data_IF_706761123383
#
_entry.id   IF_706761123383
#
_cell.length_a   1.000
_cell.length_b   1.000
_cell.length_c   1.000
_cell.angle_alpha   90.00
_cell.angle_beta   90.00
_cell.angle_gamma   90.00
#
_symmetry.space_group_name_H-M   'P 1'
#
loop_
_entity.id
_entity.type
_entity.pdbx_description
1 polymer ?
#
# COMPACT_ATOMS: atom_id res chain seq x y z
N UNK A 1 27.20 58.83 -4.93
CA UNK A 1 26.45 58.62 -3.97
C UNK A 1 25.32 57.76 -4.12
N UNK A 2 25.44 56.53 -4.99
CA UNK A 2 23.69 56.19 -5.33
C UNK A 2 24.54 54.34 -5.94
N UNK A 3 25.53 53.74 -4.73
CA UNK A 3 25.29 52.30 -4.78
C UNK A 3 26.04 51.20 -3.52
N UNK A 4 24.67 51.48 -2.84
CA UNK A 4 24.76 50.78 -1.51
C UNK A 4 23.32 50.49 -1.17
N UNK A 5 23.03 49.56 -2.02
CA UNK A 5 21.74 48.67 -1.90
C UNK A 5 21.24 47.66 -2.69
N UNK A 6 22.42 46.43 -2.62
CA UNK A 6 22.15 45.42 -2.97
C UNK A 6 22.84 44.34 -2.52
N UNK A 7 23.25 44.32 -1.35
CA UNK A 7 24.26 43.05 -0.98
C UNK A 7 23.64 42.62 0.91
N UNK A 8 22.32 42.55 0.83
CA UNK A 8 21.45 41.70 1.80
C UNK A 8 19.84 41.02 1.60
N UNK A 9 20.45 40.14 0.33
CA UNK A 9 18.87 39.25 0.06
C UNK A 9 19.34 38.20 -0.44
N UNK A 10 21.02 37.87 0.24
CA UNK A 10 21.53 36.38 -0.39
C UNK A 10 21.64 35.63 0.84
N UNK A 11 21.58 35.97 2.64
CA UNK A 11 21.51 35.03 3.15
C UNK A 11 20.07 34.34 3.89
N UNK A 12 18.96 35.45 3.27
CA UNK A 12 17.39 34.64 3.92
C UNK A 12 16.82 33.49 2.75
N UNK A 13 17.59 33.12 2.13
CA UNK A 13 17.15 31.80 0.95
C UNK A 13 17.68 30.51 1.80
N UNK A 14 18.21 30.27 2.74
CA UNK A 14 18.52 28.85 3.05
C UNK A 14 18.40 28.71 4.41
N UNK A 15 17.61 29.33 4.97
CA UNK A 15 16.46 28.89 6.14
C UNK A 15 15.17 28.46 6.33
N UNK A 16 14.71 27.78 5.22
CA UNK A 16 13.31 27.33 4.75
C UNK A 16 13.28 26.00 4.27
N UNK A 17 13.73 24.93 4.76
CA UNK A 17 13.89 24.18 5.21
C UNK A 17 13.05 23.84 6.37
N UNK A 18 11.57 24.31 6.45
CA UNK A 18 10.97 23.79 8.18
C UNK A 18 10.39 22.40 6.99
N UNK A 19 10.42 21.71 8.00
CA UNK A 19 9.91 20.33 7.97
C UNK A 19 8.34 20.93 7.78
N UNK A 20 7.65 20.36 6.62
CA UNK A 20 6.29 19.85 6.36
C UNK A 20 5.84 19.27 7.05
N UNK A 21 4.99 19.75 8.46
CA UNK A 21 4.27 18.46 9.00
C UNK A 21 3.50 17.67 8.04
N UNK A 22 3.54 16.72 7.66
CA UNK A 22 2.42 15.34 7.23
C UNK A 22 1.08 16.23 8.13
N UNK A 23 0.40 16.68 7.09
CA UNK A 23 -0.68 17.08 7.94
C UNK A 23 -1.97 16.04 7.13
N UNK A 24 -1.90 15.24 8.17
CA UNK A 24 -2.85 14.50 7.75
C UNK A 24 -4.22 14.79 7.71
N UNK A 25 -4.89 15.28 6.90
CA UNK A 25 -5.93 15.94 6.15
C UNK A 25 -6.96 14.94 6.47
N UNK A 26 -8.11 15.20 7.31
CA UNK A 26 -9.19 14.09 7.90
C UNK A 26 -9.82 14.89 6.66
N UNK A 27 -9.90 14.13 5.54
CA UNK A 27 -11.15 13.82 4.84
C UNK A 27 -11.50 12.39 5.51
N UNK A 28 -13.01 12.57 4.81
CA UNK A 28 -13.40 11.36 5.18
C UNK A 28 -13.17 10.77 3.80
N UNK A 29 -11.91 10.37 3.76
CA UNK A 29 -11.40 9.47 2.41
C UNK A 29 -10.40 8.49 2.69
N UNK A 30 -10.83 7.02 1.59
CA UNK A 30 -10.15 5.85 1.72
C UNK A 30 -8.90 6.23 1.53
N UNK A 31 -7.95 4.92 1.72
CA UNK A 31 -6.59 4.97 1.51
C UNK A 31 -6.00 5.37 0.03
N UNK A 32 -4.76 5.67 -0.34
CA UNK A 32 -4.30 5.72 -1.55
C UNK A 32 -3.16 4.73 -1.29
N UNK A 33 -2.46 4.49 -3.01
CA UNK A 33 -1.03 4.29 -2.85
C UNK A 33 -0.12 5.32 -4.03
N UNK A 34 1.17 4.92 -3.43
CA UNK A 34 2.00 5.61 -4.82
C UNK A 34 2.03 4.70 -6.00
N UNK A 35 2.43 5.29 -7.35
CA UNK A 35 2.33 4.34 -8.17
C UNK A 35 3.88 3.97 -8.41
N UNK A 36 4.76 4.06 -7.59
CA UNK A 36 6.19 3.46 -7.47
C UNK A 36 5.87 2.56 -5.78
N UNK A 37 5.92 1.57 -5.56
CA UNK A 37 5.44 0.97 -4.47
C UNK A 37 6.87 1.38 -3.65
N UNK A 38 6.66 1.35 -2.28
CA UNK A 38 7.70 1.86 -0.99
C UNK A 38 8.53 0.30 -1.36
N UNK A 39 9.66 0.49 -1.21
CA UNK A 39 10.90 -0.28 -1.17
C UNK A 39 10.63 -1.39 0.24
N UNK A 40 11.23 -2.33 -0.04
CA UNK A 40 11.29 -3.55 1.30
C UNK A 40 12.82 -3.32 1.68
N UNK A 41 12.85 -3.36 3.01
CA UNK A 41 13.96 -3.05 3.88
C UNK A 41 14.98 -4.42 3.68
N UNK A 42 16.07 -4.90 3.36
CA UNK A 42 16.97 -6.21 3.26
C UNK A 42 16.52 -6.60 1.91
N UNK A 43 17.34 -7.70 1.50
CA UNK A 43 17.58 -8.33 0.24
C UNK A 43 16.80 -9.52 0.49
N UNK A 44 15.15 -9.18 -0.37
CA UNK A 44 14.65 -10.05 -0.78
C UNK A 44 14.65 -11.28 -1.36
N UNK A 45 14.50 -11.91 -1.54
CA UNK A 45 14.87 -13.41 -2.61
C UNK A 45 14.01 -13.07 -3.64
N UNK A 46 13.82 -13.43 -4.94
CA UNK A 46 12.86 -13.37 -5.97
C UNK A 46 11.62 -14.94 -5.96
N UNK A 47 10.25 -14.04 -5.85
CA UNK A 47 9.29 -15.36 -5.70
C UNK A 47 9.22 -16.11 -6.24
N UNK A 48 8.66 -17.69 -5.67
CA UNK A 48 8.98 -18.63 -6.25
C UNK A 48 7.58 -18.67 -7.07
N UNK A 49 7.76 -19.29 -8.69
CA UNK A 49 6.52 -19.51 -9.41
C UNK A 49 5.94 -20.53 -9.26
N UNK A 50 5.00 -20.66 -7.64
CA UNK A 50 4.13 -21.63 -7.39
C UNK A 50 3.08 -20.90 -6.87
N UNK A 51 1.91 -21.85 -6.96
CA UNK A 51 0.65 -20.82 -6.17
C UNK A 51 0.22 -20.66 -5.25
N UNK A 52 -0.59 -20.12 -4.42
CA UNK A 52 -1.01 -19.15 -2.96
C UNK A 52 0.45 -18.45 -2.17
N UNK A 53 1.55 -18.46 -3.14
CA UNK A 53 2.71 -17.53 -2.45
C UNK A 53 2.79 -16.11 -2.56
N UNK A 54 2.51 -15.87 -3.73
CA UNK A 54 1.93 -14.28 -3.99
C UNK A 54 0.84 -14.57 -4.90
N UNK A 55 -0.24 -13.67 -4.34
CA UNK A 55 -2.05 -13.94 -4.53
C UNK A 55 -2.23 -12.34 -5.29
N UNK A 56 -3.13 -12.17 -5.85
CA UNK A 56 -3.87 -11.33 -6.45
C UNK A 56 -5.11 -11.39 -5.17
N UNK A 57 -4.98 -10.35 -4.19
CA UNK A 57 -5.58 -9.92 -2.96
C UNK A 57 -6.89 -8.93 -3.22
N UNK A 58 -6.88 -8.02 -3.84
CA UNK A 58 -8.24 -6.71 -4.29
C UNK A 58 -7.56 -6.46 -5.48
N UNK A 59 -8.63 -5.89 -6.46
CA UNK A 59 -9.00 -5.24 -7.83
C UNK A 59 -10.24 -4.36 -7.96
N UNK A 60 -9.51 -3.03 -7.84
CA UNK A 60 -10.73 -2.22 -8.52
C UNK A 60 -10.13 -1.27 -9.82
N UNK A 61 -11.28 -1.71 -10.16
CA UNK A 61 -11.22 -1.05 -12.12
C UNK A 61 -12.80 -0.53 -12.66
N UNK A 62 -13.18 0.23 -11.68
CA UNK A 62 -14.10 1.47 -12.00
C UNK A 62 -13.87 2.67 -10.88
N UNK A 63 -12.72 3.47 -11.11
CA UNK A 63 -12.68 4.17 -10.33
C UNK A 63 -13.57 5.27 -10.31
N UNK A 64 -14.15 6.36 -8.96
CA UNK A 64 -15.00 7.20 -9.12
C UNK A 64 -14.10 8.44 -7.93
N UNK A 65 -12.91 8.01 -7.65
CA UNK A 65 -12.01 8.78 -6.30
C UNK A 65 -10.77 8.59 -6.97
N UNK A 66 -9.94 9.08 -6.31
CA UNK A 66 -8.56 9.14 -6.43
C UNK A 66 -8.12 8.58 -5.24
N UNK A 67 -7.06 7.24 -6.12
CA UNK A 67 -6.39 6.46 -5.54
C UNK A 67 -5.15 6.22 -5.50
N UNK A 68 -4.55 6.90 -6.22
CA UNK A 68 -2.84 6.97 -6.78
C UNK A 68 -1.95 8.09 -5.82
N UNK A 69 -2.77 8.34 -5.22
CA UNK A 69 -1.54 9.49 -4.31
C UNK A 69 -1.08 10.71 -4.66
N UNK A 70 -1.62 10.86 -5.92
CA UNK A 70 -0.86 12.09 -7.22
C UNK A 70 -1.63 13.04 -7.04
N UNK A 71 -2.62 13.08 -7.30
CA UNK A 71 -3.57 14.13 -7.30
C UNK A 71 -4.36 14.79 -6.73
N UNK A 72 -5.17 15.73 -6.49
CA UNK A 72 -6.04 16.58 -5.36
C UNK A 72 -7.68 15.94 -5.28
N UNK A 73 -7.75 15.43 -4.44
CA UNK A 73 -9.02 14.59 -4.23
C UNK A 73 -10.23 15.10 -5.50
N UNK A 74 -10.77 14.24 -5.72
CA UNK A 74 -11.60 14.50 -6.78
C UNK A 74 -11.49 14.59 -8.15
N UNK A 75 -10.27 14.42 -8.62
CA UNK A 75 -9.80 14.31 -9.72
C UNK A 75 -9.38 12.99 -9.99
N UNK A 76 -9.43 12.11 -10.84
CA UNK A 76 -9.51 10.88 -11.26
C UNK A 76 -9.18 10.20 -12.29
N UNK A 77 -9.07 9.33 -12.81
CA UNK A 77 -8.97 8.64 -14.26
C UNK A 77 -9.19 6.90 -14.33
N UNK A 78 -9.61 6.57 -15.27
CA UNK A 78 -9.65 4.93 -15.68
C UNK A 78 -7.84 4.46 -15.12
N UNK A 79 -6.96 5.53 -16.31
CA UNK A 79 -6.03 4.88 -16.18
C UNK A 79 -5.01 5.02 -15.15
N UNK A 80 -5.46 5.98 -14.42
CA UNK A 80 -4.26 6.18 -13.47
C UNK A 80 -4.68 6.28 -11.93
N UNK A 81 -6.23 5.48 -11.90
CA UNK A 81 -6.53 4.85 -10.84
C UNK A 81 -7.12 3.45 -10.37
N UNK A 82 -7.10 3.02 -11.52
CA UNK A 82 -7.20 1.31 -11.41
C UNK A 82 -6.21 0.99 -11.02
N UNK A 83 -6.36 -0.21 -9.64
CA UNK A 83 -5.90 -0.67 -9.24
C UNK A 83 -5.75 -2.31 -9.17
N UNK A 84 -4.41 -2.92 -9.01
CA UNK A 84 -4.66 -4.65 -8.53
C UNK A 84 -4.05 -4.54 -7.45
N UNK A 85 -4.15 -5.26 -6.21
CA UNK A 85 -3.19 -5.44 -5.21
C UNK A 85 -2.70 -6.96 -4.95
N UNK A 86 -1.70 -7.03 -4.95
CA UNK A 86 -1.10 -8.30 -4.49
C UNK A 86 -0.93 -8.57 -3.37
N UNK A 87 -0.76 -9.69 -2.46
CA UNK A 87 -0.42 -9.96 -1.26
C UNK A 87 0.88 -11.11 -1.10
N UNK A 88 1.43 -10.85 0.08
CA UNK A 88 1.77 -12.23 0.43
C UNK A 88 1.80 -12.67 1.23
N UNK A 89 1.55 -14.37 0.79
CA UNK A 89 1.23 -15.31 2.13
C UNK A 89 2.02 -15.52 3.51
N UNK A 90 3.30 -15.51 2.84
CA UNK A 90 4.42 -15.84 3.82
C UNK A 90 5.10 -15.02 4.55
N UNK A 91 5.71 -15.46 5.34
CA UNK A 91 6.20 -14.94 6.83
C UNK A 91 7.65 -14.21 6.75
N UNK A 92 7.91 -14.10 5.61
CA UNK A 92 9.24 -13.20 4.65
C UNK A 92 9.00 -12.60 3.38
N UNK A 93 9.94 -11.46 2.87
CA UNK A 93 9.81 -10.90 2.05
C UNK A 93 10.44 -11.55 0.88
N UNK A 94 9.78 -10.55 -0.57
CA UNK A 94 10.16 -11.20 -1.71
C UNK A 94 10.55 -10.32 -2.45
N UNK A 95 11.46 -10.12 -4.01
CA UNK A 95 11.31 -9.74 -4.66
C UNK A 95 10.28 -9.98 -5.97
N UNK A 96 9.60 -9.15 -6.46
CA UNK A 96 8.71 -9.75 -7.41
C UNK A 96 9.53 -9.20 -8.82
N UNK A 97 10.26 -7.97 -9.03
CA UNK A 97 10.43 -7.76 -10.24
C UNK A 97 11.93 -8.94 -10.59
N UNK A 98 13.22 -9.14 -9.73
CA UNK A 98 13.66 -10.45 -10.11
C UNK A 98 13.23 -11.59 -10.08
N UNK A 99 11.98 -11.92 -9.76
CA UNK A 99 11.20 -13.28 -10.37
C UNK A 99 10.25 -12.83 -11.68
N UNK A 100 10.38 -12.01 -12.37
CA UNK A 100 9.99 -11.88 -13.74
C UNK A 100 8.39 -12.01 -13.41
N UNK A 101 7.60 -11.15 -12.19
CA UNK A 101 6.08 -11.31 -11.80
C UNK A 101 5.89 -10.13 -13.11
N UNK A 102 4.41 -10.80 -13.36
CA UNK A 102 3.90 -10.22 -14.63
C UNK A 102 2.42 -9.85 -14.25
N UNK A 103 1.79 -9.22 -14.61
CA UNK A 103 0.22 -9.42 -14.79
C UNK A 103 -0.78 -9.50 -16.27
N UNK A 104 -1.22 -10.29 -16.64
CA UNK A 104 -1.86 -10.27 -18.38
C UNK A 104 -3.30 -10.56 -18.28
N UNK A 105 -4.09 -10.28 -19.15
CA UNK A 105 -5.67 -10.87 -19.12
C UNK A 105 -5.66 -12.14 -19.67
N UNK A 106 -4.77 -12.90 -20.09
CA UNK A 106 -5.35 -14.54 -20.37
C UNK A 106 -3.81 -14.25 -21.49
N UNK A 107 -3.70 -15.49 -22.39
CA UNK A 107 -2.48 -15.62 -23.12
C UNK A 107 -2.93 -15.60 -24.83
N UNK A 108 -1.85 -14.37 -25.04
CA UNK A 108 -1.53 -13.36 -26.12
C UNK A 108 -2.42 -12.04 -25.54
N UNK A 109 -2.19 -11.71 -24.60
CA UNK A 109 -2.70 -10.33 -24.18
C UNK A 109 -1.31 -9.75 -23.92
N UNK A 110 -1.74 -8.20 -24.39
CA UNK A 110 -0.88 -7.42 -23.40
C UNK A 110 -0.57 -7.72 -21.95
N UNK A 111 0.67 -7.71 -21.35
CA UNK A 111 1.38 -7.94 -19.91
C UNK A 111 1.60 -6.41 -19.23
N UNK A 112 1.68 -6.11 -18.19
CA UNK A 112 2.14 -5.15 -17.64
C UNK A 112 3.57 -5.77 -16.68
N UNK A 113 4.66 -5.67 -16.53
CA UNK A 113 5.75 -6.06 -16.12
C UNK A 113 5.75 -4.83 -14.88
N UNK A 114 5.88 -6.05 -13.59
CA UNK A 114 6.36 -5.19 -12.49
C UNK A 114 7.08 -4.30 -12.59
N UNK A 115 7.27 -3.29 -11.78
CA UNK A 115 7.98 -1.74 -11.77
C UNK A 115 9.68 -2.11 -11.30
N UNK A 116 10.52 -1.57 -11.77
CA UNK A 116 11.87 -2.01 -11.50
C UNK A 116 12.34 -1.76 -9.52
N UNK A 117 12.80 -2.18 -8.75
CA UNK A 117 12.51 -3.01 -6.95
C UNK A 117 11.31 -3.28 -6.89
N UNK A 118 10.59 -4.21 -7.48
CA UNK A 118 8.89 -4.04 -6.87
C UNK A 118 9.63 -5.27 -6.05
N UNK A 119 9.11 -5.32 -5.10
CA UNK A 119 9.43 -6.38 -3.69
C UNK A 119 7.99 -5.96 -2.40
N UNK A 120 7.74 -6.72 -2.02
CA UNK A 120 6.72 -6.87 -0.85
C UNK A 120 7.09 -7.59 0.15
N UNK A 121 6.46 -6.99 1.29
CA UNK A 121 7.05 -7.47 2.79
C UNK A 121 5.79 -8.82 3.06
N UNK A 122 6.72 -9.54 4.32
CA UNK A 122 5.75 -10.31 4.59
C UNK A 122 4.60 -10.49 4.74
N UNK A 123 3.83 -10.75 4.57
CA UNK A 123 2.11 -10.53 5.09
C UNK A 123 1.81 -8.94 4.70
N UNK A 124 2.85 -8.45 3.40
CA UNK A 124 2.16 -6.97 3.01
C UNK A 124 1.46 -7.05 1.77
N UNK A 125 1.17 -5.98 1.67
CA UNK A 125 0.71 -5.69 0.26
C UNK A 125 1.81 -5.07 -0.93
N UNK A 126 1.38 -5.21 -2.28
CA UNK A 126 1.77 -3.97 -2.85
C UNK A 126 1.19 -3.91 -4.03
N UNK A 127 0.37 -2.42 -4.39
CA UNK A 127 -0.49 -1.96 -5.57
C UNK A 127 -0.18 -1.71 -6.81
N UNK A 128 -0.81 -2.24 -7.57
CA UNK A 128 -0.16 -1.81 -9.16
C UNK A 128 -0.94 -0.64 -9.39
N UNK A 129 -0.87 0.28 -10.66
CA UNK A 129 -1.64 0.68 -11.43
C UNK A 129 -1.71 0.37 -12.89
N UNK A 130 -1.71 -0.97 -13.46
CA UNK A 130 -0.88 -1.10 -14.58
C UNK A 130 -1.92 -0.40 -15.78
N UNK A 131 -3.16 0.12 -15.53
CA UNK A 131 -3.77 0.98 -16.53
C UNK A 131 -2.93 2.47 -16.87
N UNK A 132 -1.82 2.75 -15.71
CA UNK A 132 -0.94 4.08 -16.39
C UNK A 132 0.09 3.78 -17.35
N UNK A 133 0.46 2.62 -17.26
CA UNK A 133 0.58 2.04 -18.71
C UNK A 133 -0.48 1.66 -19.83
N UNK A 134 -0.26 2.42 -20.75
CA UNK A 134 -0.90 2.66 -21.79
C UNK A 134 -0.76 1.58 -22.75
N UNK A 135 -0.08 0.48 -22.71
CA UNK A 135 0.68 -0.30 -23.09
C UNK A 135 -0.23 -1.73 -22.75
N UNK A 136 -0.93 -1.97 -21.32
CA UNK A 136 -1.49 -2.93 -20.79
C UNK A 136 -3.37 -2.72 -21.44
N UNK A 137 -3.74 -1.65 -21.95
CA UNK A 137 -4.98 -1.51 -21.81
C UNK A 137 -5.92 -2.05 -23.37
N UNK A 138 -4.95 -2.30 -24.22
CA UNK A 138 -5.47 -2.40 -25.74
C UNK A 138 -6.20 -3.73 -25.83
N UNK A 139 -5.85 -5.13 -24.82
CA UNK A 139 -6.40 -5.97 -24.74
C UNK A 139 -6.71 -6.51 -23.51
N UNK A 140 -6.54 -5.94 -22.81
CA UNK A 140 -7.52 -6.19 -21.08
C UNK A 140 -9.13 -6.69 -21.05
N UNK A 141 -8.73 -7.36 -19.85
CA UNK A 141 -10.43 -8.18 -20.15
C UNK A 141 -10.42 -8.24 -18.38
N UNK A 142 -11.32 -8.81 -17.98
CA UNK A 142 -12.27 -9.04 -16.45
C UNK A 142 -11.44 -9.73 -15.88
N UNK A 143 -10.87 -11.26 -16.79
CA UNK A 143 -9.79 -12.46 -15.79
C UNK A 143 -8.29 -11.54 -16.39
N UNK A 144 -8.03 -11.66 -14.83
CA UNK A 144 -6.63 -11.40 -14.55
C UNK A 144 -5.99 -12.24 -13.98
N UNK A 145 -4.72 -12.50 -15.03
CA UNK A 145 -3.63 -13.52 -14.34
C UNK A 145 -2.34 -13.02 -13.70
N UNK A 146 -2.14 -13.35 -12.60
CA UNK A 146 -0.64 -13.17 -11.95
C UNK A 146 0.72 -14.64 -12.66
N UNK A 147 1.38 -13.96 -13.25
CA UNK A 147 2.87 -14.56 -13.86
C UNK A 147 3.36 -14.51 -12.95
N UNK A 148 4.60 -15.37 -12.93
CA UNK A 148 5.98 -15.20 -12.24
C UNK A 148 6.89 -16.31 -13.16
N UNK A 149 7.75 -15.76 -13.76
CA UNK A 149 8.30 -16.43 -15.16
C UNK A 149 7.33 -16.53 -16.23
N UNK A 150 7.21 -18.03 -16.42
CA UNK A 150 5.96 -18.41 -17.13
C UNK A 150 4.65 -19.26 -16.72
N UNK A 151 4.75 -19.26 -15.56
CA UNK A 151 3.94 -19.59 -14.84
C UNK A 151 2.63 -19.22 -14.39
N UNK A 152 1.33 -19.52 -14.33
CA UNK A 152 0.73 -18.50 -13.76
C UNK A 152 0.43 -18.89 -12.16
N UNK A 153 0.48 -17.98 -11.78
CA UNK A 153 0.78 -18.28 -9.97
C UNK A 153 -0.72 -18.31 -9.11
N UNK A 154 -1.80 -17.32 -9.94
CA UNK A 154 -2.55 -16.71 -9.55
C UNK A 154 -3.56 -16.58 -10.89
N UNK A 155 -5.11 -16.26 -10.28
CA UNK A 155 -5.95 -15.68 -11.25
C UNK A 155 -7.46 -15.69 -10.63
N UNK A 156 -8.06 -14.61 -11.24
CA UNK A 156 -9.03 -14.11 -10.83
C UNK A 156 -10.04 -13.28 -11.99
N UNK A 157 -11.50 -13.78 -12.25
CA UNK A 157 -12.46 -13.40 -12.99
C UNK A 157 -12.86 -12.25 -12.30
N UNK A 158 -12.73 -11.14 -12.36
CA UNK A 158 -13.18 -9.71 -11.79
C UNK A 158 -14.64 -9.54 -12.82
N UNK A 159 -16.04 -9.31 -11.12
CA UNK A 159 -17.47 -9.28 -12.14
C UNK A 159 -17.54 -8.42 -12.37
N UNK A 160 -18.46 -7.69 -12.73
CA UNK A 160 -18.73 -6.11 -13.18
C UNK A 160 -19.27 -5.61 -11.58
N UNK A 161 -18.04 -4.16 -11.84
CA UNK A 161 -18.63 -3.40 -10.52
C UNK A 161 -19.07 -2.14 -10.64
N UNK A 162 -19.26 -1.86 -9.53
CA UNK A 162 -19.91 -0.21 -9.60
C UNK A 162 -19.21 0.70 -9.52
N UNK A 163 -19.14 2.17 -9.29
CA UNK A 163 -17.71 3.07 -9.34
C UNK A 163 -17.30 3.09 -7.95
N UNK A 164 -16.11 2.46 -7.62
CA UNK A 164 -15.69 2.42 -6.07
C UNK A 164 -16.04 1.67 -5.32
N UNK A 165 -16.48 0.38 -6.55
CA UNK A 165 -16.33 -0.89 -5.71
C UNK A 165 -15.37 -1.54 -5.81
N UNK A 166 -14.53 -2.39 -5.12
CA UNK A 166 -13.53 -3.89 -5.42
C UNK A 166 -14.16 -5.18 -5.72
N UNK A 167 -13.73 -5.88 -6.01
CA UNK A 167 -13.51 -7.29 -5.97
C UNK A 167 -12.35 -7.69 -5.07
N UNK A 168 -12.55 -8.60 -3.96
CA UNK A 168 -11.25 -8.81 -2.63
C UNK A 168 -11.73 -9.54 -2.09
N UNK A 169 -10.23 -10.60 -1.58
CA UNK A 169 -10.45 -11.91 -1.21
C UNK A 169 -10.73 -11.46 0.38
N UNK A 170 -11.63 -12.89 0.65
CA UNK A 170 -12.56 -12.68 1.81
C UNK A 170 -11.78 -13.90 3.33
N UNK A 171 -10.84 -14.00 3.97
CA UNK A 171 -9.95 -12.22 4.29
C UNK A 171 -8.72 -12.55 2.91
N UNK A 172 -7.53 -11.99 3.45
CA UNK A 172 -6.29 -11.75 2.86
C UNK A 172 -5.78 -13.35 2.37
N UNK A 173 -5.62 -13.21 0.46
CA UNK A 173 -4.55 -14.62 0.49
C UNK A 173 -6.33 -15.64 0.60
N UNK A 174 -7.13 -15.17 1.06
CA UNK A 174 -8.02 -16.46 1.07
C UNK A 174 -8.65 -16.80 0.18
N UNK A 175 -9.06 -18.06 -0.37
CA UNK A 175 -9.70 -18.25 -1.60
C UNK A 175 -11.05 -17.80 -2.25
N UNK A 176 -11.95 -17.36 -0.79
CA UNK A 176 -13.15 -16.86 -1.06
C UNK A 176 -12.86 -15.07 -1.48
N UNK A 177 -14.25 -14.84 -2.71
CA UNK A 177 -13.56 -13.60 -2.77
C UNK A 177 -15.63 -12.51 -2.92
N UNK A 178 -15.48 -11.70 -2.75
CA UNK A 178 -16.93 -10.53 -2.27
C UNK A 178 -16.94 -9.15 -3.51
N UNK A 179 -17.59 -8.79 -3.46
CA UNK A 179 -17.19 -7.28 -3.96
C UNK A 179 -17.79 -6.52 -2.84
N UNK A 180 -17.12 -5.42 -2.66
CA UNK A 180 -17.46 -4.66 -1.39
C UNK A 180 -17.82 -3.04 -1.55
N UNK A 181 -18.03 -2.09 -0.97
CA UNK A 181 -18.08 -1.05 -1.25
C UNK A 181 -17.21 0.20 0.14
N UNK A 182 -15.71 -0.91 0.26
CA UNK A 182 -15.01 -0.24 1.85
C UNK A 182 -13.47 -0.55 1.20
N UNK A 183 -13.30 -0.66 -0.42
CA UNK A 183 -12.04 -1.47 -0.60
C UNK A 183 -11.01 -0.56 0.33
N UNK A 184 -9.70 -1.67 0.23
CA UNK A 184 -8.39 -1.76 1.41
C UNK A 184 -7.18 -1.42 0.80
N UNK A 185 -7.63 -0.56 -0.05
CA UNK A 185 -5.96 -0.34 -0.71
C UNK A 185 -4.51 -0.48 0.44
N UNK A 186 -3.86 -1.06 0.01
CA UNK A 186 -2.34 -0.96 0.73
C UNK A 186 -2.67 -1.17 2.27
N UNK A 187 -3.62 -2.20 2.62
CA UNK A 187 -4.53 -2.45 3.97
C UNK A 187 -5.26 -3.76 3.93
N UNK A 188 -5.01 -4.31 4.88
CA UNK A 188 -5.79 -6.02 5.24
C UNK A 188 -7.21 -5.87 4.27
N UNK A 189 -7.40 -6.66 3.79
CA UNK A 189 -9.05 -7.23 3.71
C UNK A 189 -9.53 -7.54 5.34
N UNK A 190 -10.73 -7.07 5.46
CA UNK A 190 -11.48 -7.36 6.60
C UNK A 190 -11.83 -9.09 6.91
N UNK A 191 -11.83 -9.79 7.84
CA UNK A 191 -12.11 -11.10 7.96
C UNK A 191 -13.45 -10.84 8.84
N UNK A 192 -14.58 -11.12 8.17
CA UNK A 192 -15.93 -11.49 8.94
C UNK A 192 -15.88 -12.97 9.77
N UNK A 193 -15.13 -12.68 11.23
CA UNK A 193 -15.40 -13.75 12.09
C UNK A 193 -16.70 -14.27 12.47
N UNK A 194 -17.11 -15.17 11.86
CA UNK A 194 -18.52 -15.62 11.84
C UNK A 194 -19.13 -15.58 13.52
N UNK A 195 -20.02 -14.42 13.83
CA UNK A 195 -20.72 -14.60 14.90
C UNK A 195 -21.19 -15.60 15.59
N UNK A 196 -20.51 -15.77 16.78
CA UNK A 196 -20.98 -17.52 17.18
C UNK A 196 -22.25 -16.73 17.14
N UNK A 197 -22.87 -18.49 16.37
CA UNK A 197 -24.73 -18.02 16.63
C UNK A 197 -24.93 -18.73 18.00
N UNK A 198 -25.51 -17.62 19.22
CA UNK A 198 -26.19 -18.03 20.42
C UNK A 198 -27.01 -18.98 19.93
N UNK A 199 -26.69 -19.85 20.27
CA UNK A 199 -27.66 -21.47 20.21
C UNK A 199 -27.93 -21.18 21.82
N UNK A 200 -29.65 -20.14 21.34
CA UNK A 200 -30.02 -20.15 22.84
C UNK A 200 -30.15 -21.36 23.84
N UNK A 201 -29.80 -21.73 24.69
CA UNK A 201 -30.28 -22.82 25.67
C UNK A 201 -31.40 -23.07 25.79
N UNK A 202 -32.22 -24.25 24.87
CA UNK A 202 -33.64 -24.84 25.30
C UNK A 202 -34.00 -24.49 26.77
N UNK A 203 -34.27 -23.90 27.47
CA UNK A 203 -35.06 -23.87 28.87
C UNK A 203 -35.95 -25.11 28.96
N UNK A 204 -35.25 -25.98 29.32
CA UNK A 204 -35.92 -26.99 30.13
C UNK A 204 -37.13 -26.94 31.48
N UNK A 205 -38.36 -27.20 30.65
CA UNK A 205 -39.64 -27.25 31.84
C UNK A 205 -39.34 -27.66 33.02
N UNK A 206 -39.48 -27.17 34.35
CA UNK A 206 -40.31 -28.09 35.37
C UNK A 206 -40.50 -27.07 36.10
N UNK A 207 -42.26 -26.45 36.74
CA UNK A 207 -42.02 -25.92 37.63
C UNK A 207 -43.55 -25.43 37.37
N UNK A 208 -44.94 -26.09 38.29
CA UNK A 208 -46.19 -25.32 38.80
C UNK A 208 -46.61 -24.20 39.21
N UNK A 209 -47.68 -23.82 38.78
CA UNK A 209 -48.20 -22.74 39.67
C UNK A 209 -49.48 -22.28 38.95
N UNK A 210 -50.66 -22.18 39.95
CA UNK A 210 -52.16 -21.54 39.33
C UNK A 210 -52.26 -20.58 39.70
N UNK A 211 -53.09 -20.23 38.50
CA UNK A 211 -54.79 -19.53 38.37
C UNK A 211 -54.40 -17.67 38.84
N UNK A 212 -55.00 -17.07 37.53
CA UNK A 212 -56.04 -16.38 37.67
C UNK A 212 -56.29 -15.34 37.11
N UNK A 213 -57.10 -15.02 36.21
CA UNK A 213 -57.89 -14.37 35.38
C UNK A 213 -57.81 -12.99 35.42
N UNK A 214 -57.23 -11.65 33.93
CA UNK A 214 -58.04 -10.75 33.54
C UNK A 214 -57.84 -10.90 32.17
N UNK A 215 -58.87 -10.08 31.23
CA UNK A 215 -58.99 -9.39 30.22
C UNK A 215 -58.42 -8.43 29.69
N UNK A 216 -57.99 -8.05 28.08
CA UNK A 216 -57.21 -7.14 27.74
C UNK A 216 -57.46 -7.03 26.39
N UNK A 217 -58.37 -6.07 25.29
CA UNK A 217 -57.98 -6.37 23.73
C UNK A 217 -57.45 -5.15 23.31
N UNK A 218 -57.10 -5.00 21.78
CA UNK A 218 -56.92 -4.26 20.95
C UNK A 218 -55.42 -3.88 20.84
N UNK A 219 -55.00 -4.07 19.75
CA UNK A 219 -54.76 -3.56 18.12
C UNK A 219 -53.64 -2.58 18.75
N UNK A 220 -52.55 -2.70 17.35
CA UNK A 220 -51.81 -2.07 16.86
C UNK A 220 -50.58 -2.06 16.15
N UNK A 221 -50.19 -1.82 14.93
CA UNK A 221 -49.37 -1.52 14.12
C UNK A 221 -47.50 -1.97 14.51
N UNK A 222 -46.73 -2.27 13.24
CA UNK A 222 -45.28 -1.66 13.41
C UNK A 222 -44.57 -0.30 13.35
N UNK A 223 -43.92 -0.61 14.42
CA UNK A 223 -42.84 0.99 14.20
C UNK A 223 -41.51 0.45 14.15
N UNK A 224 -40.63 0.83 13.57
CA UNK A 224 -39.14 0.89 13.61
C UNK A 224 -38.36 0.24 14.37
N UNK A 225 -37.50 -0.78 13.95
CA UNK A 225 -36.37 -0.89 14.72
C UNK A 225 -35.28 -0.26 14.64
N UNK A 226 -35.11 0.88 15.71
CA UNK A 226 -34.11 1.65 15.92
C UNK A 226 -32.43 0.80 16.39
N UNK A 227 -31.36 1.46 15.44
CA UNK A 227 -30.25 0.74 16.32
C UNK A 227 -29.71 0.98 17.11
N UNK A 228 -29.48 -0.17 18.26
CA UNK A 228 -28.87 0.03 19.16
C UNK A 228 -27.39 0.13 19.18
N UNK A 229 -26.99 1.30 19.20
CA UNK A 229 -24.82 1.67 19.77
C UNK A 229 -24.80 0.74 20.84
N UNK A 230 -24.37 -0.85 20.71
CA UNK A 230 -23.78 -1.29 22.09
C UNK A 230 -22.23 -0.42 22.12
N UNK A 231 -22.01 0.51 23.26
CA UNK A 231 -20.94 0.86 23.31
C UNK A 231 -19.81 0.25 24.11
N UNK A 232 -18.94 -0.53 23.59
CA UNK A 232 -17.81 -1.68 23.53
C UNK A 232 -16.11 -1.00 23.53
N UNK A 233 -16.21 -0.78 25.10
CA UNK A 233 -14.96 0.08 25.50
C UNK A 233 -13.83 -1.03 25.09
N UNK A 234 -12.94 -0.63 24.15
CA UNK A 234 -11.63 -1.41 23.74
C UNK A 234 -10.75 -1.65 24.41
N UNK A 235 -10.17 -2.84 25.10
CA UNK A 235 -9.06 -3.06 26.08
C UNK A 235 -7.85 -2.15 25.23
N UNK A 236 -6.91 -1.55 26.48
CA UNK A 236 -5.48 -0.72 25.87
C UNK A 236 -4.46 -1.46 25.96
N UNK A 237 -4.26 -2.21 24.65
CA UNK A 237 -3.20 -3.37 23.85
C UNK A 237 -1.88 -2.90 24.18
N UNK A 238 -1.60 -1.06 25.45
CA UNK A 238 -0.67 -1.16 25.82
C UNK A 238 -0.06 -2.18 27.36
N UNK A 239 -0.77 -2.88 27.64
CA UNK A 239 -0.34 -3.43 28.94
C UNK A 239 -0.26 -5.10 29.17
N UNK A 240 -0.05 -5.75 27.45
CA UNK A 240 0.11 -7.07 27.45
C UNK A 240 1.55 -7.39 27.69
N UNK A 241 2.29 -7.87 28.53
CA UNK A 241 3.79 -8.33 28.60
C UNK A 241 3.52 -9.81 28.25
N UNK A 242 4.59 -9.93 27.18
CA UNK A 242 4.83 -11.37 26.75
C UNK A 242 5.64 -11.63 27.73
N UNK A 243 6.30 -13.04 28.74
CA UNK A 243 7.17 -13.85 28.83
C UNK A 243 8.52 -13.34 27.86
N UNK A 244 9.74 -13.07 29.21
CA UNK A 244 11.14 -12.82 28.53
C UNK A 244 11.53 -13.89 28.34
N UNK A 245 12.29 -14.53 27.61
CA UNK A 245 13.13 -15.64 27.30
C UNK A 245 14.60 -15.11 28.06
N UNK A 246 15.01 -16.04 28.96
CA UNK A 246 16.53 -15.88 29.52
C UNK A 246 17.44 -16.20 28.82
N UNK A 247 18.60 -15.69 28.03
CA UNK A 247 19.05 -16.56 27.50
C UNK A 247 20.51 -16.83 28.29
N UNK A 248 20.51 -17.92 28.46
CA UNK A 248 21.94 -18.56 29.00
C UNK A 248 23.00 -18.32 28.58
N UNK A 249 24.00 -18.32 29.24
CA UNK A 249 25.43 -17.91 28.14
C UNK A 249 25.69 -19.50 28.44
N UNK A 250 26.24 -19.93 26.69
CA UNK A 250 26.93 -20.98 26.87
C UNK A 250 28.71 -20.06 26.59
N UNK A 251 29.33 -20.62 27.49
CA UNK A 251 30.98 -20.18 27.38
C UNK A 251 31.97 -21.72 26.64
N UNK A 252 32.14 -20.90 25.60
CA UNK A 252 33.22 -21.65 24.97
C UNK A 252 34.00 -20.74 23.96
N UNK A 253 35.25 -19.72 24.31
CA UNK A 253 36.35 -19.12 23.82
C UNK A 253 37.60 -19.53 24.09
N UNK A 254 38.40 -20.95 22.89
CA UNK A 254 39.80 -20.31 22.91
C UNK A 254 40.20 -19.55 21.78
N UNK A 255 40.97 -18.64 22.24
CA UNK A 255 41.45 -17.16 22.19
C UNK A 255 42.09 -17.32 20.35
N UNK A 256 41.83 -16.61 19.44
CA UNK A 256 42.31 -15.66 18.14
C UNK A 256 42.87 -14.58 18.40
N UNK A 257 43.48 -14.44 18.12
CA UNK A 257 44.32 -12.52 17.70
C UNK A 257 43.78 -11.82 17.03
N UNK A 258 43.59 -10.45 17.45
CA UNK A 258 42.55 -9.31 17.33
C UNK A 258 44.13 -8.83 16.29
N UNK A 259 43.57 -8.49 14.72
CA UNK A 259 44.00 -7.41 14.65
C UNK A 259 42.81 -6.90 14.01
N UNK A 260 42.96 -6.13 13.92
CA UNK A 260 42.01 -3.94 13.57
C UNK A 260 41.71 -3.99 12.21
N UNK A 261 40.39 -3.94 11.38
CA UNK A 261 40.01 -3.51 9.90
C UNK A 261 40.39 -1.77 10.26
N UNK A 262 40.99 -1.57 8.72
CA UNK A 262 40.72 -0.61 8.51
C UNK A 262 39.43 0.31 8.07
N UNK A 263 39.62 2.35 8.39
CA UNK A 263 38.37 2.72 8.17
C UNK A 263 37.67 2.88 7.12
N UNK A 264 36.37 2.50 6.40
CA UNK A 264 36.27 3.41 4.87
C UNK A 264 36.32 4.28 4.22
N UNK A 265 37.40 3.96 3.58
CA UNK A 265 37.84 5.12 2.21
C UNK A 265 36.52 5.78 1.68
N UNK A 266 36.80 7.07 1.56
CA UNK A 266 36.21 8.19 1.06
C UNK A 266 36.13 7.46 -0.48
N UNK A 267 34.61 7.40 -1.00
CA UNK A 267 34.67 7.47 -2.68
C UNK A 267 34.97 8.60 -3.52
N UNK A 268 36.46 8.26 -3.81
CA UNK A 268 37.13 9.24 -4.56
C UNK A 268 37.02 9.36 -6.01
N UNK A 269 35.68 7.78 -6.33
CA UNK A 269 35.62 7.86 -7.96
C UNK A 269 34.36 9.17 -8.22
N UNK A 270 33.80 10.01 -7.51
CA UNK A 270 32.62 10.71 -7.87
C UNK A 270 33.05 11.98 -7.72
N UNK A 271 34.53 12.56 -7.43
CA UNK A 271 35.32 14.31 -7.52
C UNK A 271 35.25 14.49 -8.90
N UNK A 272 35.80 13.54 -10.09
CA UNK A 272 35.94 14.02 -11.48
C UNK A 272 34.45 14.66 -12.15
N UNK A 273 33.80 13.67 -12.11
CA UNK A 273 32.73 13.63 -12.30
C UNK A 273 31.56 15.19 -11.53
N UNK A 274 32.21 15.01 -10.66
CA UNK A 274 30.80 16.24 -10.25
C UNK A 274 31.64 17.52 -10.43
N UNK A 275 32.90 18.09 -10.73
CA UNK A 275 33.89 18.92 -11.32
C UNK A 275 33.34 19.49 -12.80
N UNK A 276 33.34 18.31 -13.72
CA UNK A 276 32.68 18.33 -14.92
C UNK A 276 31.58 18.66 -15.28
N UNK A 277 30.61 18.47 -14.04
CA UNK A 277 29.09 18.57 -13.94
C UNK A 277 29.31 20.09 -13.91
N UNK A 278 29.78 20.49 -12.83
CA UNK A 278 30.27 22.11 -12.82
C UNK A 278 30.34 22.95 -13.56
N UNK A 279 31.69 22.85 -13.91
CA UNK A 279 32.04 23.31 -15.37
C UNK A 279 31.22 23.29 -16.31
N UNK A 280 30.67 22.02 -17.05
CA UNK A 280 29.61 22.15 -18.23
C UNK A 280 28.51 23.46 -17.66
N UNK A 281 27.63 23.65 -16.66
CA UNK A 281 26.44 24.55 -15.65
C UNK A 281 27.14 25.53 -16.50
N UNK A 282 28.49 26.09 -15.39
CA UNK A 282 29.31 27.51 -15.47
C UNK A 282 28.76 28.04 -17.14
N UNK A 283 29.49 27.22 -17.98
CA UNK A 283 29.47 27.14 -19.44
C UNK A 283 28.12 27.97 -19.96
N UNK A 284 27.56 26.64 -19.76
CA UNK A 284 25.87 26.87 -20.11
C UNK A 284 25.40 28.09 -19.26
N UNK A 285 25.31 28.67 -18.17
CA UNK A 285 24.98 29.98 -17.92
C UNK A 285 25.41 31.34 -18.14
N UNK A 286 27.37 31.21 -18.76
CA UNK A 286 27.78 31.99 -19.40
C UNK A 286 27.39 32.16 -20.99
N UNK A 287 26.56 30.78 -21.60
CA UNK A 287 26.25 31.06 -23.22
C UNK A 287 24.94 31.78 -22.84
N UNK A 288 24.46 31.46 -21.96
CA UNK A 288 22.96 31.84 -21.75
C UNK A 288 22.80 33.56 -21.59
N UNK A 289 23.43 33.33 -20.68
CA UNK A 289 24.13 35.23 -20.76
C UNK A 289 24.59 35.93 -21.91
N UNK A 290 25.54 35.36 -22.49
CA UNK A 290 26.15 35.92 -23.85
C UNK A 290 25.11 35.93 -24.91
N UNK A 291 24.12 34.94 -25.23
CA UNK A 291 22.90 35.03 -26.26
C UNK A 291 21.64 36.38 -25.39
N UNK A 292 21.45 36.00 -24.40
CA UNK A 292 20.47 37.33 -23.42
C UNK A 292 21.52 38.56 -23.57
N UNK A 293 22.51 39.10 -23.47
CA UNK A 293 23.30 40.22 -24.26
C UNK A 293 23.43 40.42 -25.60
N UNK A 294 23.25 39.36 -25.93
CA UNK A 294 23.51 39.25 -28.22
C UNK A 294 22.17 39.90 -28.43
N UNK A 295 21.05 39.39 -27.96
CA UNK A 295 19.55 38.95 -28.35
C UNK A 295 18.87 40.63 -28.01
N UNK A 296 18.87 41.04 -26.45
CA UNK A 296 18.45 42.19 -26.09
C UNK A 296 19.56 43.21 -26.05
N UNK A 297 20.01 43.98 -27.18
CA UNK A 297 20.96 44.93 -27.54
C UNK A 297 19.73 45.95 -27.58
N UNK A 298 19.03 46.96 -26.60
CA UNK A 298 18.95 48.07 -26.35
C UNK A 298 20.09 49.22 -25.95
#
# INVERSE_FOLDING_TARGET
>A
MRYFVAVSLVPALFLSIFILPVSASTLVGHGCAPFTPPGVSGNPNPAPAAPGVIVINEVLLVPHSTWNCSESSGNYSLLSDTWIELYNTQNHPFNLYAAHAEIDSGPNTNFYHLPFGASIAAHGFIVLFPRYDASFLSTETSNLRLLIGNAVVDQVTVPQLAPDQSYARHADGASTWQVTNAPTIDASNASFQATPTVTSPSSGQNGSGRNTANRGHSGNTPTSASKTLINGVQPQWSKLQLPTVTPTSATHTAQTTITTPPSPGSNTTALPLRIALTVLLILLAMTILWCWRAFFKI
#
